data_IF_303269290123
#
_entry.id   IF_303269290123
#
_cell.length_a   1.000
_cell.length_b   1.000
_cell.length_c   1.000
_cell.angle_alpha   90.00
_cell.angle_beta   90.00
_cell.angle_gamma   90.00
#
_symmetry.space_group_name_H-M   'P 1'
#
loop_
_entity.id
_entity.type
_entity.pdbx_description
1 polymer ?
#
# COMPACT_ATOMS: atom_id res chain seq x y z
N UNK A 1 23.04 4.98 37.27
CA UNK A 1 21.42 6.17 36.95
C UNK A 1 21.72 6.11 35.53
N UNK A 2 21.04 5.13 34.62
CA UNK A 2 20.98 5.21 32.85
C UNK A 2 20.00 6.20 32.59
N UNK A 3 20.51 6.79 31.56
CA UNK A 3 20.35 7.57 30.82
C UNK A 3 20.66 7.02 29.12
N UNK A 4 19.99 6.06 28.83
CA UNK A 4 19.87 5.77 27.17
C UNK A 4 19.34 6.62 26.86
N UNK A 5 19.82 7.21 25.41
CA UNK A 5 19.44 8.41 24.28
C UNK A 5 18.55 7.34 23.68
N UNK A 6 17.80 6.34 23.70
CA UNK A 6 17.15 5.75 22.40
C UNK A 6 16.71 6.73 21.46
N UNK A 7 17.19 6.25 20.71
CA UNK A 7 16.61 6.98 19.05
C UNK A 7 15.34 5.98 18.83
N UNK A 8 14.38 6.76 19.10
CA UNK A 8 13.00 6.46 18.09
C UNK A 8 12.94 6.26 17.00
N UNK A 9 12.60 4.78 16.68
CA UNK A 9 12.15 4.09 14.85
C UNK A 9 11.19 4.65 14.37
N UNK A 10 11.29 6.19 14.01
CA UNK A 10 10.09 7.16 13.61
C UNK A 10 10.15 6.56 11.89
N UNK A 11 10.47 5.81 11.53
CA UNK A 11 10.52 5.64 9.73
C UNK A 11 9.79 4.82 9.46
N UNK A 12 9.05 3.50 9.99
CA UNK A 12 8.38 2.57 9.32
C UNK A 12 7.10 2.94 9.65
N UNK A 13 6.53 4.32 10.73
CA UNK A 13 5.30 4.64 10.81
C UNK A 13 4.40 5.94 10.09
N UNK A 14 5.26 6.54 9.02
CA UNK A 14 5.41 7.69 8.52
C UNK A 14 4.28 7.14 6.78
N UNK A 15 5.11 6.52 6.29
CA UNK A 15 4.57 5.73 5.26
C UNK A 15 2.70 4.87 5.45
N UNK A 16 2.74 4.36 6.65
CA UNK A 16 1.86 3.20 6.95
C UNK A 16 0.43 4.31 7.49
N UNK A 17 0.97 5.65 8.16
CA UNK A 17 -0.36 6.64 8.76
C UNK A 17 -0.72 7.53 6.92
N UNK A 18 0.30 7.58 6.16
CA UNK A 18 0.09 8.48 5.27
C UNK A 18 -1.10 7.79 4.42
N UNK A 19 -0.93 6.35 3.92
CA UNK A 19 -1.41 5.49 3.26
C UNK A 19 -2.59 5.42 3.70
N UNK A 20 -3.01 5.26 5.04
CA UNK A 20 -4.21 5.47 6.04
C UNK A 20 -4.99 6.28 5.83
N UNK A 21 -4.44 7.41 5.87
CA UNK A 21 -4.76 8.45 5.66
C UNK A 21 -5.36 8.91 4.13
N UNK A 22 -4.62 8.79 3.25
CA UNK A 22 -4.89 8.90 1.91
C UNK A 22 -6.17 7.73 1.13
N UNK A 23 -6.39 6.35 1.68
CA UNK A 23 -7.40 5.74 1.59
C UNK A 23 -8.91 6.32 2.18
N UNK A 24 -8.60 6.78 3.63
CA UNK A 24 -9.91 7.12 4.20
C UNK A 24 -10.02 8.76 3.30
N UNK A 25 -9.38 9.33 2.72
CA UNK A 25 -9.58 10.79 1.76
C UNK A 25 -10.27 10.08 0.44
N UNK A 26 -9.98 9.59 -0.07
CA UNK A 26 -10.31 8.77 -1.39
C UNK A 26 -11.59 8.54 -1.06
N UNK A 27 -11.90 7.78 -0.05
CA UNK A 27 -13.67 6.38 0.40
C UNK A 27 -13.24 5.38 -0.27
N UNK A 28 -11.70 4.99 0.12
CA UNK A 28 -11.70 3.52 -0.80
C UNK A 28 -11.82 2.29 0.38
N UNK A 29 -12.79 1.96 -0.07
CA UNK A 29 -13.25 0.19 0.84
C UNK A 29 -12.03 -0.47 1.01
N UNK A 30 -11.32 -0.30 2.09
CA UNK A 30 -10.82 -1.77 2.62
C UNK A 30 -11.43 -3.00 2.49
N UNK A 31 -12.36 -3.32 2.30
CA UNK A 31 -13.22 -4.52 1.94
C UNK A 31 -12.91 -4.81 0.52
N UNK A 32 -13.01 -4.15 -0.49
CA UNK A 32 -12.75 -3.87 -2.64
C UNK A 32 -11.99 -4.67 -2.53
N UNK A 33 -12.70 -5.86 -3.13
CA UNK A 33 -11.99 -7.00 -3.73
C UNK A 33 -11.29 -7.32 -4.89
N UNK A 34 -10.09 -7.22 -5.27
CA UNK A 34 -9.49 -7.78 -6.45
C UNK A 34 -9.39 -9.25 -7.00
N UNK A 35 -9.85 -9.74 -7.74
CA UNK A 35 -9.36 -10.76 -8.75
C UNK A 35 -8.35 -10.77 -9.22
N UNK A 36 -7.28 -11.27 -9.18
CA UNK A 36 -5.89 -11.47 -10.07
C UNK A 36 -5.96 -12.93 -10.33
N UNK A 37 -5.07 -12.88 -11.50
CA UNK A 37 -4.22 -14.40 -11.98
C UNK A 37 -3.42 -14.62 -11.28
N UNK A 38 -3.40 -16.08 -10.35
CA UNK A 38 -2.40 -16.60 -9.94
C UNK A 38 -1.85 -17.82 -10.29
N UNK A 39 -0.82 -18.37 -10.22
CA UNK A 39 0.06 -19.25 -10.63
C UNK A 39 -0.78 -20.74 -10.91
N UNK A 40 -0.59 -21.48 -12.12
CA UNK A 40 -1.44 -22.27 -12.78
C UNK A 40 -3.14 -21.99 -12.93
N UNK A 41 -3.20 -20.76 -13.36
CA UNK A 41 -4.69 -20.69 -13.73
C UNK A 41 -5.39 -20.54 -12.70
N UNK A 42 -5.38 -20.37 -11.28
CA UNK A 42 -6.05 -19.81 -10.43
C UNK A 42 -6.34 -18.42 -9.71
N UNK A 43 -7.80 -18.33 -9.57
CA UNK A 43 -7.72 -16.81 -9.47
C UNK A 43 -8.00 -16.65 -8.08
N UNK A 44 -6.73 -15.49 -7.57
CA UNK A 44 -6.29 -14.76 -6.02
C UNK A 44 -7.11 -13.89 -5.71
N UNK A 45 -7.92 -13.99 -4.67
CA UNK A 45 -8.89 -12.94 -4.38
C UNK A 45 -8.16 -12.30 -3.48
N UNK A 46 -8.08 -11.11 -3.67
CA UNK A 46 -7.20 -9.87 -2.61
C UNK A 46 -7.87 -8.81 -2.27
N UNK A 47 -8.17 -8.57 -1.02
CA UNK A 47 -8.96 -7.23 -0.61
C UNK A 47 -8.09 -6.25 -0.51
N UNK A 48 -8.44 -5.21 -0.91
CA UNK A 48 -7.90 -3.57 -0.73
C UNK A 48 -6.60 -3.68 0.55
N UNK A 49 -7.24 -3.58 1.66
CA UNK A 49 -6.66 -4.06 3.24
C UNK A 49 -5.22 -4.76 3.06
N UNK A 50 -5.54 -6.30 2.49
CA UNK A 50 -4.39 -6.77 2.27
C UNK A 50 -3.09 -6.31 1.85
N UNK A 51 -3.46 -5.39 0.45
CA UNK A 51 -2.34 -4.82 -0.91
C UNK A 51 -1.77 -3.69 0.29
N UNK A 52 -2.40 -2.67 0.88
CA UNK A 52 -2.17 -1.99 1.63
C UNK A 52 -1.06 -2.31 2.91
N UNK A 53 -1.11 -3.46 3.96
CA UNK A 53 -0.73 -4.15 4.66
C UNK A 53 0.43 -4.42 3.88
N UNK A 54 0.71 -5.41 2.38
CA UNK A 54 2.37 -5.84 2.40
C UNK A 54 2.26 -4.39 1.49
N UNK A 55 2.09 -3.17 1.44
CA UNK A 55 2.40 -1.79 0.77
C UNK A 55 3.59 -1.29 2.29
N UNK A 56 2.84 -1.52 3.07
CA UNK A 56 3.49 -0.99 4.58
C UNK A 56 4.62 -2.03 5.37
N UNK A 57 4.56 -2.98 4.74
CA UNK A 57 6.09 -3.69 5.38
C UNK A 57 7.28 -3.93 3.65
N UNK A 58 6.86 -3.14 2.80
CA UNK A 58 7.22 -3.54 1.55
C UNK A 58 9.02 -2.43 1.95
N UNK A 59 10.44 -2.37 0.96
CA UNK A 59 10.84 -1.75 1.15
C UNK A 59 10.95 0.01 1.02
N UNK A 60 11.74 0.50 2.14
CA UNK A 60 11.44 2.41 1.55
C UNK A 60 11.16 2.63 0.40
N UNK A 61 12.25 2.30 -0.18
CA UNK A 61 12.45 2.78 -1.76
C UNK A 61 10.95 2.26 -2.27
N UNK A 62 10.49 1.39 -2.05
CA UNK A 62 9.26 0.45 -3.07
C UNK A 62 8.03 1.30 -2.07
N UNK A 63 7.83 1.92 -1.23
CA UNK A 63 7.03 2.77 -0.50
C UNK A 63 7.10 3.82 -1.05
N UNK A 64 8.00 4.28 -1.16
CA UNK A 64 8.18 5.75 -1.89
C UNK A 64 7.91 6.00 -3.05
N UNK A 65 8.70 4.80 -3.95
CA UNK A 65 7.47 4.77 -5.74
C UNK A 65 6.12 4.65 -5.74
N UNK A 66 5.63 3.72 -4.66
CA UNK A 66 4.19 3.54 -4.23
C UNK A 66 3.73 5.06 -4.13
N UNK A 67 4.01 5.58 -3.03
CA UNK A 67 3.59 6.96 -2.86
C UNK A 67 3.53 8.03 -3.79
N UNK A 68 4.75 8.16 -4.77
CA UNK A 68 5.00 8.80 -5.59
C UNK A 68 4.03 8.68 -6.51
N UNK A 69 3.82 7.33 -6.97
CA UNK A 69 2.77 7.01 -8.15
C UNK A 69 1.38 7.25 -7.27
N UNK A 70 0.84 7.18 -6.76
CA UNK A 70 -0.61 7.39 -6.27
C UNK A 70 -0.55 8.83 -5.89
N UNK A 71 -0.08 9.64 -5.72
CA UNK A 71 0.34 10.80 -5.54
C UNK A 71 0.13 11.35 -6.89
N UNK A 72 0.89 10.84 -8.14
CA UNK A 72 0.60 11.36 -9.49
C UNK A 72 -0.61 11.01 -10.04
N UNK A 73 -1.21 9.72 -9.71
CA UNK A 73 -2.64 9.61 -10.26
C UNK A 73 -3.36 10.35 -9.73
N UNK A 74 -3.56 10.68 -8.51
CA UNK A 74 -4.87 11.15 -7.88
C UNK A 74 -4.35 12.46 -8.37
N UNK A 75 -3.39 13.80 -8.57
CA UNK A 75 -3.12 14.90 -9.19
C UNK A 75 -3.50 14.86 -10.51
N UNK A 76 -3.62 13.71 -11.26
CA UNK A 76 -4.44 13.62 -13.06
C UNK A 76 -5.43 13.42 -12.47
N UNK A 77 -6.63 13.19 -11.79
CA UNK A 77 -7.90 12.57 -11.13
C UNK A 77 -8.04 11.31 -11.96
N UNK A 78 -6.84 10.12 -11.90
CA UNK A 78 -6.67 9.04 -12.26
C UNK A 78 -7.59 8.30 -11.60
N UNK A 79 -7.34 6.79 -12.00
CA UNK A 79 -8.08 5.84 -11.23
C UNK A 79 -6.64 4.92 -10.26
N UNK A 80 -7.14 5.23 -8.66
CA UNK A 80 -6.09 4.82 -8.11
C UNK A 80 -6.77 3.13 -7.90
N UNK A 81 -7.59 2.59 -7.47
CA UNK A 81 -8.07 1.22 -7.68
C UNK A 81 -7.35 0.26 -8.49
N UNK A 82 -7.38 1.51 -10.12
CA UNK A 82 -6.34 0.43 -11.10
C UNK A 82 -4.64 -0.24 -10.70
N UNK A 83 -4.26 1.60 -10.14
CA UNK A 83 -2.76 0.98 -9.72
C UNK A 83 -2.96 -0.01 -8.16
N UNK A 84 -3.86 -0.05 -7.23
CA UNK A 84 -3.76 -0.78 -6.18
C UNK A 84 -4.15 -2.32 -7.04
N UNK A 85 -4.72 -2.51 -7.86
CA UNK A 85 -4.98 -4.03 -8.84
C UNK A 85 -3.69 -4.24 -9.11
N UNK A 86 -2.84 -3.05 -9.91
CA UNK A 86 -1.42 -3.79 -9.90
C UNK A 86 -0.64 -4.24 -9.01
N UNK A 87 -1.08 -3.80 -7.80
CA UNK A 87 0.11 -4.01 -6.74
C UNK A 87 -0.59 -5.58 -6.15
N UNK A 88 -1.78 -5.74 -6.03
CA UNK A 88 -2.35 -6.70 -6.40
C UNK A 88 -1.43 -8.09 -7.17
N UNK A 89 -1.52 -7.88 -8.24
CA UNK A 89 -0.64 -8.85 -9.07
C UNK A 89 0.31 -8.96 -8.79
N UNK A 90 1.20 -8.14 -8.24
CA UNK A 90 2.47 -8.34 -7.31
C UNK A 90 2.63 -9.16 -6.25
N UNK A 91 1.65 -8.94 -5.73
CA UNK A 91 1.36 -10.23 -4.46
C UNK A 91 1.22 -11.31 -4.80
N UNK A 92 0.54 -11.74 -6.20
CA UNK A 92 -0.18 -13.17 -5.97
C UNK A 92 0.56 -13.53 -7.15
N UNK A 93 1.85 -13.49 -7.01
CA UNK A 93 3.21 -13.81 -7.76
C UNK A 93 4.23 -14.87 -6.55
#
# INVERSE_FOLDING_TARGET
>A
MIETCTTSPVANDEFASWIDTFLEEKGIDPQHVFTVAGPSNLENIIPVGVVIEHAKIASPGEQATIKDTLVQIDFRDGDVLHYLEFLATGIAH
#
